data_IF_092638819629
#
_entry.id   IF_092638819629
#
_cell.length_a   1.000
_cell.length_b   1.000
_cell.length_c   1.000
_cell.angle_alpha   90.00
_cell.angle_beta   90.00
_cell.angle_gamma   90.00
#
_symmetry.space_group_name_H-M   'P 1'
#
loop_
_entity.id
_entity.type
_entity.pdbx_description
1 polymer ?
#
# COMPACT_ATOMS: atom_id res chain seq x y z
N UNK A 1 14.06 -11.20 -23.40
CA UNK A 1 12.60 -11.57 -22.98
C UNK A 1 12.82 -12.26 -21.91
N UNK A 2 12.67 -11.85 -21.05
CA UNK A 2 12.37 -13.29 -19.37
C UNK A 2 11.85 -14.21 -19.92
N UNK A 3 12.11 -15.31 -19.61
CA UNK A 3 11.23 -16.50 -19.43
C UNK A 3 10.19 -16.39 -18.51
N UNK A 4 8.97 -15.74 -19.42
CA UNK A 4 7.49 -16.20 -18.57
C UNK A 4 7.15 -17.51 -17.59
N UNK A 5 7.25 -16.86 -16.32
CA UNK A 5 7.02 -18.20 -15.03
C UNK A 5 5.65 -18.36 -15.19
N UNK A 6 5.09 -19.42 -14.93
CA UNK A 6 3.80 -20.05 -14.77
C UNK A 6 3.85 -20.53 -13.11
N UNK A 7 2.92 -19.76 -12.70
CA UNK A 7 2.49 -19.92 -11.37
C UNK A 7 2.06 -21.20 -11.01
N UNK A 8 2.44 -22.68 -10.16
CA UNK A 8 1.71 -23.84 -10.01
C UNK A 8 0.05 -23.33 -9.40
N UNK A 9 0.05 -22.53 -8.51
CA UNK A 9 -1.22 -22.37 -8.30
C UNK A 9 -2.18 -21.21 -8.46
N UNK A 10 -2.13 -20.55 -9.46
CA UNK A 10 -3.11 -19.42 -9.76
C UNK A 10 -4.74 -19.68 -9.68
N UNK A 11 -5.14 -21.08 -10.16
CA UNK A 11 -6.31 -21.74 -10.33
C UNK A 11 -6.66 -21.79 -8.65
N UNK A 12 -6.00 -22.17 -7.87
CA UNK A 12 -6.64 -21.76 -6.86
C UNK A 12 -6.34 -20.63 -5.79
N UNK A 13 -5.49 -20.16 -5.44
CA UNK A 13 -4.67 -18.88 -4.80
C UNK A 13 -6.14 -17.69 -5.19
N UNK A 14 -6.09 -17.66 -6.65
CA UNK A 14 -6.76 -16.66 -7.24
C UNK A 14 -6.34 -15.13 -6.65
N UNK A 15 -5.04 -15.17 -6.38
CA UNK A 15 -4.52 -13.86 -5.82
C UNK A 15 -3.64 -12.99 -7.67
N UNK A 16 -3.98 -13.82 -8.58
CA UNK A 16 -3.31 -13.28 -9.67
C UNK A 16 -4.08 -13.68 -11.16
N UNK A 17 -5.12 -12.74 -11.26
CA UNK A 17 -6.43 -13.23 -12.46
C UNK A 17 -6.33 -13.30 -13.72
N UNK A 18 -4.59 -12.41 -14.01
CA UNK A 18 -4.35 -12.63 -15.35
C UNK A 18 -2.98 -13.48 -15.69
N UNK A 19 -2.76 -14.57 -14.77
CA UNK A 19 -1.39 -14.72 -14.84
C UNK A 19 -1.41 -16.09 -16.05
N UNK A 20 -2.40 -16.37 -16.41
CA UNK A 20 -2.63 -16.91 -17.80
C UNK A 20 -2.24 -16.59 -18.95
N UNK A 21 -2.17 -14.87 -19.01
CA UNK A 21 -1.68 -14.06 -20.44
C UNK A 21 -0.35 -13.39 -20.25
N UNK A 22 0.05 -13.69 -21.06
CA UNK A 22 1.42 -12.88 -20.98
C UNK A 22 1.75 -11.24 -20.65
N UNK A 23 2.36 -11.16 -20.49
CA UNK A 23 2.70 -9.71 -19.82
C UNK A 23 2.69 -8.89 -20.49
N UNK A 24 2.81 -8.45 -21.90
CA UNK A 24 2.44 -7.96 -23.07
C UNK A 24 0.43 -7.97 -23.02
N UNK A 25 0.30 -9.42 -23.00
CA UNK A 25 -1.19 -9.05 -22.89
C UNK A 25 -1.89 -8.61 -21.95
N UNK A 26 -1.59 -8.77 -20.59
CA UNK A 26 -2.24 -8.31 -19.13
C UNK A 26 -1.70 -6.45 -19.87
N UNK A 27 -0.87 -6.07 -20.04
CA UNK A 27 -1.02 -4.35 -20.72
C UNK A 27 -2.12 -4.40 -21.19
N UNK A 28 -1.90 -4.82 -22.67
CA UNK A 28 -3.28 -4.60 -23.36
C UNK A 28 -4.82 -4.65 -22.41
N UNK A 29 -4.45 -5.78 -21.83
CA UNK A 29 -6.04 -5.97 -21.12
C UNK A 29 -6.16 -4.39 -20.41
N UNK A 30 -5.03 -4.25 -19.79
CA UNK A 30 -5.13 -3.44 -18.33
C UNK A 30 -5.55 -1.77 -19.74
N UNK A 31 -4.56 -1.56 -20.31
CA UNK A 31 -5.06 -0.45 -21.40
C UNK A 31 -5.84 -0.39 -21.71
N UNK A 32 -6.95 -0.99 -22.13
CA UNK A 32 -8.10 -1.44 -22.83
C UNK A 32 -9.40 -0.75 -21.47
N UNK A 33 -9.24 -1.64 -20.54
CA UNK A 33 -9.60 -1.48 -19.27
C UNK A 33 -9.69 0.18 -18.94
N UNK A 34 -8.87 0.66 -18.88
CA UNK A 34 -8.53 2.47 -18.65
C UNK A 34 -9.43 3.40 -19.70
N UNK A 35 -9.11 2.82 -20.95
CA UNK A 35 -9.71 3.94 -22.12
C UNK A 35 -11.48 3.08 -22.42
N UNK A 36 -11.43 2.21 -21.84
CA UNK A 36 -12.96 1.87 -21.97
C UNK A 36 -13.47 2.76 -21.07
N UNK A 37 -13.07 2.98 -19.42
CA UNK A 37 -13.60 3.75 -17.90
C UNK A 37 -13.55 5.57 -18.13
N UNK A 38 -12.14 5.43 -19.03
CA UNK A 38 -12.04 7.22 -18.61
C UNK A 38 -11.65 8.20 -20.09
N UNK A 39 -11.64 7.35 -21.13
CA UNK A 39 -11.52 7.73 -22.29
C UNK A 39 -12.09 8.46 -23.23
N UNK A 40 -13.36 9.00 -22.23
CA UNK A 40 -14.71 9.71 -22.53
C UNK A 40 -14.32 11.36 -21.92
N UNK A 41 -13.15 11.06 -21.38
CA UNK A 41 -12.91 12.47 -20.52
C UNK A 41 -11.56 13.05 -21.13
N UNK A 42 -10.35 12.10 -21.80
CA UNK A 42 -9.24 12.79 -22.48
C UNK A 42 -8.59 11.64 -23.06
N UNK A 43 -7.72 11.43 -23.96
CA UNK A 43 -6.92 10.47 -24.16
C UNK A 43 -6.45 9.61 -22.96
N UNK A 44 -5.82 8.85 -23.22
CA UNK A 44 -5.45 7.78 -22.14
C UNK A 44 -3.83 7.68 -22.65
N UNK A 45 -3.03 7.73 -22.08
CA UNK A 45 -1.46 7.39 -22.31
C UNK A 45 -1.77 5.82 -22.25
N UNK A 46 -0.74 5.60 -23.20
CA UNK A 46 0.04 4.43 -23.34
C UNK A 46 0.61 3.76 -21.77
N UNK A 47 -0.16 2.88 -21.25
CA UNK A 47 0.38 2.14 -20.34
C UNK A 47 1.71 1.60 -19.40
N UNK A 48 2.48 2.28 -18.66
CA UNK A 48 3.31 1.89 -17.99
C UNK A 48 3.55 0.87 -17.18
N UNK A 49 3.87 -0.35 -18.26
CA UNK A 49 4.50 -1.44 -17.25
C UNK A 49 5.74 -1.36 -16.63
N UNK A 50 5.90 -2.93 -15.95
CA UNK A 50 7.33 -2.49 -15.00
C UNK A 50 8.00 -3.66 -15.73
N UNK A 51 9.42 -3.56 -15.71
CA UNK A 51 10.20 -4.04 -16.54
C UNK A 51 10.65 -5.30 -16.00
N UNK A 52 10.74 -5.81 -14.24
CA UNK A 52 11.01 -6.89 -13.96
C UNK A 52 9.16 -7.38 -13.11
N UNK A 53 8.31 -7.97 -13.68
CA UNK A 53 6.53 -8.06 -13.32
C UNK A 53 6.67 -9.01 -11.58
N UNK A 54 7.37 -9.30 -11.18
CA UNK A 54 7.87 -10.80 -10.22
C UNK A 54 8.72 -9.99 -9.12
N UNK A 55 8.03 -10.73 -8.09
CA UNK A 55 8.90 -10.63 -6.67
C UNK A 55 8.54 -9.43 -6.31
N UNK A 56 7.99 -8.26 -6.54
CA UNK A 56 7.77 -6.51 -6.54
C UNK A 56 7.10 -6.31 -5.21
N UNK A 57 6.34 -7.13 -4.68
CA UNK A 57 5.37 -6.84 -3.47
C UNK A 57 6.56 -6.93 -2.21
N UNK A 58 6.83 -5.79 -1.68
CA UNK A 58 7.33 -5.71 -0.39
C UNK A 58 7.00 -6.12 0.82
N UNK A 59 5.63 -6.16 0.68
CA UNK A 59 4.91 -6.40 1.90
C UNK A 59 4.04 -7.96 1.94
N UNK A 60 4.17 -9.21 2.57
CA UNK A 60 3.85 -10.76 2.66
C UNK A 60 3.21 -10.56 3.54
N UNK A 61 1.70 -11.71 3.24
CA UNK A 61 1.27 -11.40 4.70
C UNK A 61 0.66 -13.28 4.68
N UNK A 62 0.65 -14.07 5.30
CA UNK A 62 0.47 -15.41 5.39
C UNK A 62 -0.34 -15.82 6.60
N UNK A 63 -1.20 -16.33 6.55
CA UNK A 63 -2.22 -17.14 7.63
C UNK A 63 -2.20 -18.41 7.77
N UNK A 64 -1.93 -18.72 8.81
CA UNK A 64 -1.30 -20.39 9.36
C UNK A 64 -2.70 -21.43 9.62
N UNK A 65 -2.12 -22.49 9.54
CA UNK A 65 -3.56 -23.26 9.81
C UNK A 65 -3.13 -25.11 10.39
N UNK A 66 -3.38 -25.64 10.32
CA UNK A 66 -3.72 -27.00 10.88
C UNK A 66 -4.18 -27.72 9.89
N UNK A 67 -3.60 -28.47 8.85
CA UNK A 67 -4.71 -29.11 7.92
C UNK A 67 -4.76 -30.66 8.35
N UNK A 68 -6.02 -31.25 7.67
CA UNK A 68 -6.56 -32.23 8.40
C UNK A 68 -5.44 -33.27 8.43
N UNK A 69 -4.44 -33.53 7.96
CA UNK A 69 -3.59 -34.71 8.32
C UNK A 69 -2.44 -33.73 9.02
N UNK A 70 -3.02 -32.97 10.28
CA UNK A 70 -1.99 -32.61 10.98
C UNK A 70 -0.67 -31.59 10.77
N UNK A 71 -0.82 -31.65 9.40
CA UNK A 71 0.49 -30.42 8.96
C UNK A 71 0.44 -29.07 9.42
N UNK A 72 1.23 -28.73 9.75
CA UNK A 72 1.40 -27.02 9.72
C UNK A 72 1.47 -26.42 8.33
N UNK A 73 0.61 -25.76 7.79
CA UNK A 73 0.56 -24.90 6.62
C UNK A 73 0.23 -23.67 6.36
N UNK A 74 1.33 -22.82 5.90
CA UNK A 74 0.59 -21.12 5.64
C UNK A 74 1.00 -20.68 4.22
N UNK A 75 0.16 -19.58 4.20
CA UNK A 75 -0.09 -18.85 2.67
C UNK A 75 -1.24 -18.20 2.82
N UNK A 76 -2.27 -18.14 1.88
CA UNK A 76 -3.05 -17.33 1.44
C UNK A 76 -4.73 -18.00 1.11
N UNK A 77 -5.74 -16.86 2.18
CA UNK A 77 -6.98 -17.16 1.65
C UNK A 77 -7.39 -17.94 0.48
N UNK A 78 -7.78 -18.55 -0.39
CA UNK A 78 -7.87 -19.29 -1.31
C UNK A 78 -9.53 -17.95 -1.57
N UNK A 79 -9.61 -17.73 -2.35
CA UNK A 79 -10.79 -16.30 -3.02
C UNK A 79 -12.31 -16.65 -2.73
N UNK A 80 -12.85 -15.97 -1.95
CA UNK A 80 -14.00 -15.96 -1.42
C UNK A 80 -14.36 -16.98 -0.32
N UNK A 81 -13.46 -18.08 0.17
CA UNK A 81 -13.12 -18.74 1.23
C UNK A 81 -12.24 -18.35 2.39
N UNK A 82 -13.02 -19.29 3.70
CA UNK A 82 -11.69 -19.31 4.74
C UNK A 82 -10.59 -20.46 4.60
N UNK A 83 -10.57 -21.07 3.65
CA UNK A 83 -9.39 -22.35 3.27
C UNK A 83 -8.09 -22.14 2.74
N UNK A 84 -6.83 -21.91 3.31
CA UNK A 84 -5.78 -21.52 2.99
C UNK A 84 -5.18 -22.37 2.25
N UNK A 85 -4.20 -21.77 1.15
CA UNK A 85 -3.55 -22.47 0.45
C UNK A 85 -2.12 -22.23 0.55
N UNK A 86 -1.26 -23.50 0.09
CA UNK A 86 -0.36 -23.44 1.04
C UNK A 86 0.71 -22.73 0.11
N UNK A 87 1.25 -21.92 0.59
CA UNK A 87 2.67 -21.30 -0.60
C UNK A 87 3.65 -21.39 0.25
N UNK A 88 4.64 -21.52 -0.78
CA UNK A 88 5.94 -22.05 -0.31
C UNK A 88 7.07 -20.87 -1.01
N UNK A 89 6.71 -20.27 -2.26
CA UNK A 89 6.88 -19.58 -2.75
C UNK A 89 6.26 -18.86 -3.74
N UNK A 90 6.17 -17.38 -3.93
CA UNK A 90 4.87 -16.68 -4.78
C UNK A 90 5.74 -16.24 -6.07
N UNK A 91 5.40 -15.71 -6.92
CA UNK A 91 5.37 -15.08 -7.94
C UNK A 91 5.52 -13.89 -8.04
N UNK A 92 4.82 -13.11 -7.13
CA UNK A 92 4.78 -12.06 -6.92
C UNK A 92 4.93 -11.10 -5.85
N UNK A 93 5.63 -12.08 -4.50
CA UNK A 93 5.99 -11.61 -3.27
C UNK A 93 7.41 -11.52 -3.41
N UNK A 94 7.78 -10.74 -2.04
CA UNK A 94 9.26 -10.85 -2.13
C UNK A 94 9.81 -12.25 -1.91
N UNK A 95 10.61 -12.82 -2.37
CA UNK A 95 11.85 -14.24 -2.34
C UNK A 95 11.67 -14.34 -0.72
N UNK A 96 12.58 -13.68 -0.07
CA UNK A 96 13.12 -13.59 1.12
C UNK A 96 11.96 -13.70 2.42
N UNK A 97 11.11 -12.63 1.89
CA UNK A 97 9.87 -13.18 2.97
C UNK A 97 9.02 -14.28 2.81
N UNK A 98 8.92 -14.82 2.02
CA UNK A 98 8.60 -16.34 1.56
C UNK A 98 9.47 -17.42 2.19
N UNK A 99 10.83 -17.18 2.04
CA UNK A 99 11.68 -17.98 2.91
C UNK A 99 11.57 -17.92 4.74
N UNK A 100 11.26 -16.50 5.34
CA UNK A 100 11.07 -16.25 6.38
C UNK A 100 9.31 -16.56 6.89
N UNK A 101 8.86 -16.71 6.31
CA UNK A 101 7.41 -17.62 6.36
C UNK A 101 7.53 -19.28 6.67
N UNK A 102 8.36 -19.61 5.42
CA UNK A 102 8.24 -21.10 5.19
C UNK A 102 9.26 -21.30 6.77
N UNK A 103 10.39 -20.52 7.38
CA UNK A 103 11.27 -20.99 8.26
C UNK A 103 10.07 -21.16 8.96
N UNK A 104 9.20 -19.97 9.77
CA UNK A 104 8.38 -19.39 10.35
C UNK A 104 7.88 -20.75 11.07
N UNK A 105 7.27 -21.14 9.58
CA UNK A 105 6.29 -22.71 9.87
C UNK A 105 6.95 -23.73 10.29
N UNK A 106 7.96 -24.39 10.15
CA UNK A 106 8.88 -25.12 9.66
C UNK A 106 9.29 -25.24 11.47
N UNK A 107 9.44 -24.32 12.06
CA UNK A 107 9.84 -24.25 14.05
C UNK A 107 8.71 -24.23 14.47
N UNK A 108 7.60 -23.76 14.13
CA UNK A 108 6.22 -23.67 15.31
C UNK A 108 6.09 -25.05 16.10
N UNK A 109 6.69 -26.50 14.87
CA UNK A 109 6.42 -27.83 15.87
C UNK A 109 7.12 -27.85 16.93
N UNK A 110 8.46 -27.37 16.83
CA UNK A 110 9.71 -27.32 17.77
C UNK A 110 9.74 -26.12 19.17
N UNK A 111 8.67 -25.09 18.71
CA UNK A 111 8.40 -24.61 19.78
C UNK A 111 6.83 -24.43 20.22
N UNK A 112 6.29 -25.57 19.91
CA UNK A 112 4.93 -25.66 20.62
C UNK A 112 3.78 -24.93 20.16
N UNK A 113 4.25 -24.14 19.30
CA UNK A 113 3.09 -23.05 19.04
C UNK A 113 2.32 -23.59 17.86
N UNK A 114 0.73 -23.74 18.21
CA UNK A 114 -0.21 -24.22 17.31
C UNK A 114 -0.78 -22.57 16.48
N UNK A 115 -0.99 -22.92 15.16
CA UNK A 115 -2.14 -21.97 14.51
C UNK A 115 -3.08 -21.87 15.22
N UNK A 116 -3.74 -21.01 15.03
CA UNK A 116 -4.88 -20.09 15.54
C UNK A 116 -5.94 -20.71 14.42
N UNK A 117 -7.52 -21.58 15.33
CA UNK A 117 -8.51 -22.10 14.16
C UNK A 117 -9.27 -21.42 14.18
N UNK A 118 -9.89 -20.35 13.53
CA UNK A 118 -10.79 -19.49 13.71
C UNK A 118 -11.92 -19.89 14.01
N UNK A 119 -12.38 -21.44 14.15
CA UNK A 119 -13.59 -22.39 14.61
C UNK A 119 -13.92 -22.39 15.98
N UNK A 120 -12.43 -23.06 16.46
CA UNK A 120 -12.35 -23.48 17.98
C UNK A 120 -12.13 -22.46 18.80
N UNK A 121 -11.43 -21.33 18.71
CA UNK A 121 -10.65 -19.69 19.31
C UNK A 121 -9.38 -20.87 19.81
N UNK A 122 -9.29 -21.65 19.32
CA UNK A 122 -7.78 -22.42 20.03
C UNK A 122 -6.19 -22.08 19.50
N UNK A 123 -5.35 -22.38 19.71
CA UNK A 123 -3.98 -21.70 18.79
C UNK A 123 -3.33 -20.60 18.98
N UNK A 124 -2.61 -20.14 18.57
CA UNK A 124 -1.84 -19.09 19.20
C UNK A 124 -1.37 -18.06 17.50
N UNK A 125 -0.52 -19.02 16.85
CA UNK A 125 -0.34 -17.76 15.63
C UNK A 125 -1.78 -17.76 14.91
N UNK A 126 -1.88 -16.65 14.42
CA UNK A 126 -2.69 -16.63 13.20
C UNK A 126 -2.49 -15.89 12.23
N UNK A 127 -1.30 -14.86 11.66
CA UNK A 127 -0.89 -14.62 10.66
C UNK A 127 0.67 -13.99 11.20
N UNK A 128 1.52 -14.59 10.04
CA UNK A 128 2.98 -13.18 9.61
C UNK A 128 2.47 -12.35 8.77
N UNK A 129 3.30 -11.54 9.28
CA UNK A 129 3.58 -10.36 8.16
C UNK A 129 5.21 -9.66 8.14
N UNK A 130 5.68 -10.10 6.71
CA UNK A 130 6.36 -9.81 6.37
C UNK A 130 6.50 -8.40 5.60
N UNK A 131 7.50 -7.43 6.15
CA UNK A 131 8.14 -5.86 5.58
C UNK A 131 9.39 -5.87 4.80
N UNK A 132 9.87 -5.53 3.99
CA UNK A 132 10.65 -5.27 3.14
C UNK A 132 11.54 -3.77 2.81
N UNK A 133 12.08 -2.91 3.31
CA UNK A 133 12.77 -1.84 2.35
C UNK A 133 13.60 -2.37 1.07
N UNK A 134 12.86 -2.02 -0.36
CA UNK A 134 13.95 -2.80 -1.03
C UNK A 134 15.02 -1.55 -1.49
N UNK A 135 15.17 -0.78 -0.87
CA UNK A 135 16.44 -0.08 -1.67
C UNK A 135 17.32 -0.23 -0.26
N UNK A 136 17.00 -0.74 1.25
CA UNK A 136 17.51 -0.51 2.45
C UNK A 136 17.93 -2.13 2.55
N UNK A 137 17.27 -3.32 2.40
CA UNK A 137 16.96 -4.61 2.75
C UNK A 137 16.89 -4.51 3.87
N UNK A 138 16.41 -3.39 4.85
CA UNK A 138 16.45 -3.52 6.42
C UNK A 138 14.32 -4.75 6.32
N UNK A 139 14.54 -5.53 7.07
CA UNK A 139 13.45 -6.87 7.19
C UNK A 139 12.59 -6.30 8.65
N UNK A 140 11.24 -6.86 8.16
CA UNK A 140 10.82 -6.28 9.90
C UNK A 140 9.33 -7.76 9.56
N UNK A 141 9.36 -8.58 10.61
CA UNK A 141 8.75 -9.85 10.72
C UNK A 141 7.68 -9.28 11.99
N UNK A 142 6.35 -9.36 11.64
CA UNK A 142 5.33 -9.24 12.65
C UNK A 142 4.20 -10.54 12.59
N UNK A 143 4.49 -11.04 14.15
CA UNK A 143 3.86 -12.02 14.27
C UNK A 143 3.10 -11.54 15.15
N UNK A 144 1.27 -12.18 14.25
CA UNK A 144 0.14 -11.99 15.22
C UNK A 144 -0.47 -13.01 15.71
N UNK A 145 -0.76 -12.83 16.77
CA UNK A 145 -1.57 -14.12 17.86
C UNK A 145 -2.40 -13.80 18.25
N UNK A 146 -3.64 -14.91 18.46
CA UNK A 146 -4.70 -14.51 19.11
C UNK A 146 -4.63 -14.10 21.05
N UNK A 147 -4.20 -13.95 21.63
CA UNK A 147 -3.73 -13.59 22.79
C UNK A 147 -2.44 -13.04 23.06
N UNK A 148 -1.97 -12.31 24.09
CA UNK A 148 -0.85 -11.75 24.62
C UNK A 148 -0.01 -12.91 24.89
N UNK A 149 -0.04 -14.18 25.54
CA UNK A 149 1.01 -15.43 25.52
C UNK A 149 0.99 -15.94 24.58
N UNK A 150 2.82 -15.52 24.20
CA UNK A 150 3.60 -16.35 23.01
C UNK A 150 4.94 -17.33 23.72
N UNK A 151 4.45 -18.32 23.33
CA UNK A 151 5.34 -19.53 23.85
C UNK A 151 6.74 -19.71 23.75
N UNK A 152 7.53 -19.73 24.76
CA UNK A 152 8.90 -19.80 24.08
C UNK A 152 9.30 -18.47 23.47
N UNK A 153 8.90 -17.44 23.24
CA UNK A 153 8.94 -16.23 22.89
C UNK A 153 10.50 -16.12 22.51
N UNK A 154 11.46 -16.31 23.45
CA UNK A 154 12.81 -15.28 23.21
C UNK A 154 13.55 -16.44 22.72
N UNK A 155 13.37 -17.94 22.76
CA UNK A 155 13.95 -18.93 21.91
C UNK A 155 13.40 -18.87 20.53
N UNK A 156 12.53 -18.48 20.46
CA UNK A 156 11.97 -18.69 19.20
C UNK A 156 12.25 -17.79 18.13
N UNK A 157 12.46 -16.29 18.68
CA UNK A 157 13.49 -15.29 18.31
C UNK A 157 14.52 -15.40 18.07
N UNK A 158 15.51 -16.18 19.13
CA UNK A 158 16.59 -16.37 18.89
C UNK A 158 17.02 -17.38 17.72
N UNK A 159 16.41 -18.39 17.32
CA UNK A 159 16.04 -19.63 16.44
C UNK A 159 16.13 -18.62 15.30
N UNK A 160 14.92 -18.09 14.99
CA UNK A 160 14.66 -17.90 13.61
C UNK A 160 15.34 -16.31 13.14
N UNK A 161 16.19 -15.63 14.28
CA UNK A 161 17.72 -14.83 14.07
C UNK A 161 18.72 -15.43 13.75
N UNK A 162 18.98 -16.37 14.04
CA UNK A 162 20.04 -17.68 13.94
C UNK A 162 19.92 -18.20 12.32
N UNK A 163 18.47 -18.23 12.03
CA UNK A 163 18.28 -18.91 10.30
C UNK A 163 18.11 -17.70 9.61
N UNK A 164 17.89 -16.58 10.08
CA UNK A 164 17.77 -15.02 8.98
C UNK A 164 18.54 -13.72 10.00
N UNK A 165 19.62 -13.83 9.59
CA UNK A 165 20.32 -12.39 10.54
C UNK A 165 20.24 -11.88 10.12
N UNK A 166 19.47 -11.17 8.64
CA UNK A 166 19.43 -9.95 8.39
C UNK A 166 17.88 -9.49 8.52
N UNK A 167 17.42 -10.34 9.30
CA UNK A 167 15.95 -9.36 10.13
C UNK A 167 16.53 -8.47 10.93
N UNK A 168 15.72 -7.50 10.39
CA UNK A 168 15.79 -5.61 11.14
C UNK A 168 15.42 -5.80 13.06
N UNK A 169 14.00 -5.69 12.75
CA UNK A 169 13.41 -6.16 13.62
C UNK A 169 12.09 -7.39 13.60
N UNK A 170 11.64 -7.48 14.38
CA UNK A 170 10.19 -8.60 15.26
C UNK A 170 9.75 -8.07 15.95
N UNK A 171 7.99 -8.16 15.59
CA UNK A 171 6.78 -7.36 16.29
C UNK A 171 6.29 -8.67 16.58
N UNK A 172 5.82 -8.37 18.21
CA UNK A 172 4.72 -8.94 18.28
C UNK A 172 3.37 -8.22 18.14
N UNK A 173 2.38 -8.57 17.52
CA UNK A 173 1.28 -7.73 17.55
C UNK A 173 0.14 -8.94 17.82
N UNK A 174 -0.46 -8.32 18.76
CA UNK A 174 -1.89 -9.09 19.17
C UNK A 174 -3.02 -8.87 18.88
N UNK A 175 -3.90 -9.64 18.42
CA UNK A 175 -5.36 -9.66 17.43
C UNK A 175 -6.10 -10.55 18.06
N UNK A 176 -6.71 -10.43 19.53
CA UNK A 176 -7.96 -10.98 19.83
C UNK A 176 -9.40 -11.61 19.29
N UNK A 177 -9.39 -10.46 18.22
CA UNK A 177 -11.00 -10.50 17.60
C UNK A 177 -11.08 -11.24 16.64
N UNK A 178 -12.13 -11.84 16.19
CA UNK A 178 -12.76 -12.16 15.14
C UNK A 178 -12.94 -11.33 14.16
N UNK A 179 -12.23 -10.86 13.56
CA UNK A 179 -12.14 -9.84 12.30
C UNK A 179 -11.42 -9.91 11.02
N UNK A 180 -11.66 -9.63 9.92
CA UNK A 180 -10.96 -9.28 8.82
C UNK A 180 -9.50 -8.25 9.09
N UNK A 181 -9.37 -7.89 9.52
CA UNK A 181 -7.92 -6.92 10.12
C UNK A 181 -7.16 -7.98 10.87
N UNK A 182 -6.34 -7.92 9.63
CA UNK A 182 -5.05 -8.97 10.44
C UNK A 182 -4.11 -8.52 11.61
N UNK A 183 -4.49 -7.24 12.21
CA UNK A 183 -3.75 -6.34 12.97
C UNK A 183 -4.48 -5.99 13.96
N UNK A 184 -3.90 -6.35 15.23
CA UNK A 184 -4.70 -5.83 16.54
C UNK A 184 -4.19 -4.47 16.83
N UNK A 185 -4.50 -3.63 17.68
CA UNK A 185 -4.31 -2.89 18.22
C UNK A 185 -2.78 -2.78 19.17
N UNK A 186 -2.59 -3.59 19.78
CA UNK A 186 -1.72 -3.97 20.67
C UNK A 186 -0.65 -4.82 20.33
N UNK A 187 0.99 -3.93 19.90
CA UNK A 187 2.02 -4.37 19.71
C UNK A 187 3.47 -4.14 20.96
N UNK A 188 4.09 -5.54 21.11
CA UNK A 188 5.09 -5.24 21.50
C UNK A 188 6.56 -5.90 20.94
N UNK A 189 7.86 -4.82 21.05
CA UNK A 189 8.65 -5.24 20.04
C UNK A 189 9.24 -6.45 20.82
N UNK A 190 10.08 -7.47 20.12
CA UNK A 190 10.66 -8.36 20.31
C UNK A 190 12.13 -8.36 20.12
N UNK A 191 12.19 -7.95 18.70
CA UNK A 191 13.93 -7.50 18.90
C UNK A 191 13.96 -6.16 17.35
N UNK A 192 15.02 -5.50 17.80
CA UNK A 192 15.12 -4.20 16.99
C UNK A 192 14.37 -3.08 17.46
N UNK A 193 13.98 -1.90 16.63
CA UNK A 193 13.29 -0.60 16.98
C UNK A 193 11.81 -0.98 16.61
N UNK A 194 10.99 -1.80 15.90
CA UNK A 194 9.86 -2.10 15.68
C UNK A 194 9.23 -1.52 14.28
N UNK A 195 10.63 -1.03 13.94
CA UNK A 195 10.10 -0.07 12.35
C UNK A 195 11.87 -0.12 11.98
N UNK A 196 11.37 -0.22 10.21
CA UNK A 196 12.01 -0.35 9.26
C UNK A 196 12.18 0.99 8.59
N UNK A 197 13.18 1.04 7.66
CA UNK A 197 12.81 2.01 7.15
C UNK A 197 13.40 1.72 5.06
N UNK A 198 12.88 2.26 4.10
CA UNK A 198 12.89 2.16 2.92
C UNK A 198 13.06 3.80 2.05
N UNK A 199 14.19 3.60 1.13
CA UNK A 199 14.15 4.84 0.16
C UNK A 199 12.65 4.79 -0.93
N UNK A 200 12.02 5.89 -0.88
CA UNK A 200 11.21 6.15 -2.36
C UNK A 200 11.57 7.80 -3.08
N UNK A 201 11.81 7.85 -3.91
CA UNK A 201 11.81 8.98 -4.95
C UNK A 201 12.74 9.82 -4.40
N UNK A 202 14.42 8.77 -3.81
CA UNK A 202 15.75 10.01 -3.10
C UNK A 202 14.95 10.63 -1.72
N UNK A 203 13.97 9.81 -1.03
CA UNK A 203 13.57 10.05 0.56
C UNK A 203 13.74 8.78 1.08
N UNK A 204 14.05 8.81 2.88
CA UNK A 204 13.97 7.41 3.44
C UNK A 204 12.49 7.66 4.49
N UNK A 205 11.76 6.65 4.06
CA UNK A 205 10.49 6.65 5.34
C UNK A 205 10.61 5.67 6.27
N UNK A 206 10.23 6.10 7.49
CA UNK A 206 10.21 5.42 8.59
C UNK A 206 8.85 4.96 7.90
N UNK A 207 8.36 2.85 8.22
CA UNK A 207 7.17 2.14 8.19
C UNK A 207 7.35 1.48 9.62
N UNK A 208 6.43 1.10 9.77
CA UNK A 208 5.57 0.71 11.11
C UNK A 208 5.25 -0.51 10.87
N UNK A 209 4.52 -1.18 11.98
CA UNK A 209 4.18 -2.66 11.56
C UNK A 209 2.06 -2.51 10.56
N UNK A 210 2.18 -1.08 11.46
CA UNK A 210 0.39 -0.44 10.86
C UNK A 210 0.41 0.70 9.76
N UNK A 211 1.91 1.33 9.36
CA UNK A 211 1.69 2.08 8.32
C UNK A 211 1.57 1.61 6.76
N UNK A 212 0.60 2.04 6.20
CA UNK A 212 0.74 1.95 4.59
C UNK A 212 1.84 2.32 4.02
N UNK A 213 2.00 1.57 3.04
CA UNK A 213 3.43 1.60 2.63
C UNK A 213 2.89 1.14 0.86
N UNK A 214 2.97 1.91 0.11
CA UNK A 214 3.17 1.31 -1.17
C UNK A 214 3.79 -0.16 -1.63
N UNK A 215 3.28 -1.21 -2.27
CA UNK A 215 3.49 -2.27 -2.27
C UNK A 215 4.42 -2.99 -3.20
N UNK A 216 4.40 -2.30 -4.09
CA UNK A 216 5.49 -1.85 -5.45
C UNK A 216 6.55 -0.06 -5.51
N UNK A 217 7.82 -0.62 -4.72
CA UNK A 217 8.39 0.53 -4.13
C UNK A 217 8.61 0.94 -6.18
N UNK A 218 9.38 0.03 -6.89
CA UNK A 218 9.43 0.64 -7.82
C UNK A 218 8.28 1.13 -9.26
N UNK A 219 7.56 0.54 -9.30
CA UNK A 219 6.25 1.03 -9.46
C UNK A 219 5.38 2.48 -9.19
N UNK A 220 5.80 2.58 -7.91
CA UNK A 220 5.40 3.71 -6.74
C UNK A 220 6.65 5.03 -7.67
N UNK A 221 7.34 4.77 -7.04
CA UNK A 221 8.32 5.66 -8.28
C UNK A 221 8.00 6.57 -9.61
N UNK A 222 7.70 5.77 -10.32
CA UNK A 222 6.93 5.61 -12.01
C UNK A 222 5.69 6.76 -11.54
N UNK A 223 5.18 6.17 -10.41
CA UNK A 223 3.59 7.03 -10.37
C UNK A 223 3.33 8.04 -9.60
N UNK A 224 4.27 8.51 -8.41
CA UNK A 224 4.81 9.64 -8.40
C UNK A 224 5.40 10.22 -9.02
N UNK A 225 6.74 10.19 -9.34
CA UNK A 225 7.39 11.35 -10.60
C UNK A 225 5.82 11.87 -11.88
N UNK A 226 5.28 10.73 -11.97
CA UNK A 226 3.85 10.98 -13.21
C UNK A 226 3.09 11.53 -12.88
N UNK A 227 2.89 11.60 -11.28
CA UNK A 227 1.65 12.57 -10.57
C UNK A 227 2.43 14.25 -10.05
N UNK A 228 4.06 14.23 -10.06
CA UNK A 228 4.31 15.58 -9.55
C UNK A 228 4.87 15.93 -11.20
N UNK A 229 4.83 15.56 -12.40
CA UNK A 229 5.13 15.79 -13.82
C UNK A 229 3.51 16.66 -13.95
N UNK A 230 2.18 15.49 -13.99
CA UNK A 230 1.21 16.44 -14.22
C UNK A 230 1.12 17.68 -13.35
N UNK A 231 1.34 17.54 -12.01
CA UNK A 231 0.75 18.64 -10.98
C UNK A 231 1.83 20.10 -11.73
N UNK A 232 3.01 19.70 -12.35
CA UNK A 232 3.66 20.85 -12.88
C UNK A 232 4.14 22.19 -12.16
N UNK A 233 4.70 22.25 -10.90
CA UNK A 233 4.90 22.63 -9.75
C UNK A 233 6.24 23.65 -10.14
N UNK A 234 6.09 24.70 -9.90
CA UNK A 234 7.55 25.85 -10.48
C UNK A 234 8.15 26.21 -9.09
N UNK A 235 7.97 25.84 -7.57
CA UNK A 235 8.61 26.22 -6.60
C UNK A 235 7.28 27.02 -5.86
N UNK A 236 6.65 27.71 -6.11
CA UNK A 236 5.88 28.84 -5.34
C UNK A 236 4.74 28.02 -4.96
N UNK A 237 4.23 26.75 -5.44
CA UNK A 237 2.27 26.87 -5.17
C UNK A 237 2.44 26.15 -3.99
N UNK A 238 1.19 26.28 -3.37
CA UNK A 238 0.67 25.79 -1.96
C UNK A 238 0.08 24.39 -2.72
N UNK A 239 0.28 23.47 -1.93
CA UNK A 239 0.08 22.03 -2.07
C UNK A 239 -0.82 21.81 -1.08
N UNK A 240 -1.95 20.72 -1.08
CA UNK A 240 -2.40 19.98 -0.86
C UNK A 240 -2.55 18.38 -0.78
N UNK A 241 -1.74 17.57 0.29
CA UNK A 241 -1.68 15.96 -0.06
C UNK A 241 -2.92 15.19 0.98
N UNK A 242 -4.33 15.14 0.54
CA UNK A 242 -5.29 14.80 1.07
C UNK A 242 -5.57 13.28 0.64
N UNK A 243 -5.07 12.86 1.95
CA UNK A 243 -5.40 10.90 2.25
C UNK A 243 -4.20 10.76 2.32
N UNK A 244 -3.09 11.93 3.05
CA UNK A 244 -1.41 11.76 2.55
C UNK A 244 -1.01 10.54 3.32
N UNK A 245 -1.48 9.91 4.42
CA UNK A 245 -0.56 8.83 4.89
C UNK A 245 0.30 9.04 5.62
N UNK A 246 1.32 8.57 5.40
CA UNK A 246 2.58 8.25 6.10
C UNK A 246 3.20 9.65 5.44
N UNK A 247 3.14 10.25 4.81
CA UNK A 247 3.21 11.69 3.89
C UNK A 247 3.65 11.34 2.41
N UNK A 248 3.88 10.29 2.18
CA UNK A 248 4.68 9.82 0.80
C UNK A 248 4.76 10.84 -0.64
N UNK A 249 3.25 11.35 -0.57
CA UNK A 249 2.92 12.18 -1.83
C UNK A 249 3.37 13.51 -1.49
N UNK A 250 3.32 14.12 -0.44
CA UNK A 250 2.96 15.40 0.19
C UNK A 250 4.46 14.99 0.69
N UNK A 251 5.61 14.64 0.70
CA UNK A 251 7.08 14.61 1.00
C UNK A 251 7.55 14.48 -0.42
N UNK A 252 7.09 13.87 -1.17
CA UNK A 252 8.20 14.10 -2.66
C UNK A 252 7.69 15.20 -3.01
N UNK A 253 6.42 15.95 -2.94
CA UNK A 253 5.98 16.94 -3.68
C UNK A 253 6.54 18.20 -3.36
N UNK A 254 6.75 18.24 -1.67
CA UNK A 254 7.99 19.49 -1.06
C UNK A 254 8.92 19.72 -1.95
N UNK A 255 9.28 18.49 -2.97
CA UNK A 255 10.91 19.14 -3.39
C UNK A 255 10.73 20.33 -4.23
N UNK A 256 9.50 20.31 -4.98
CA UNK A 256 9.26 21.48 -6.09
C UNK A 256 7.96 22.10 -5.75
N UNK A 257 7.29 22.30 -4.40
CA UNK A 257 6.01 23.15 -4.10
C UNK A 257 7.32 24.30 -3.09
N UNK A 258 6.08 25.20 -3.32
CA UNK A 258 6.29 26.53 -1.97
C UNK A 258 5.88 25.73 -0.84
N UNK A 259 4.86 25.61 -0.15
CA UNK A 259 4.20 24.89 1.14
C UNK A 259 3.56 23.65 0.21
N UNK A 260 3.46 22.55 1.49
CA UNK A 260 2.16 21.41 1.33
C UNK A 260 2.18 21.31 2.42
N UNK A 261 0.32 21.26 2.67
CA UNK A 261 -0.37 20.75 3.55
C UNK A 261 -0.73 19.12 3.45
N UNK A 262 -0.39 18.45 3.89
CA UNK A 262 -1.03 16.96 4.65
C UNK A 262 -2.46 16.35 5.38
N UNK A 263 -2.89 16.15 4.91
CA UNK A 263 -4.06 16.01 5.84
C UNK A 263 -4.56 14.06 5.72
N UNK A 264 -4.76 13.67 6.71
CA UNK A 264 -4.85 12.30 6.92
C UNK A 264 -5.95 12.18 8.51
N UNK A 265 -6.78 11.43 8.50
CA UNK A 265 -7.74 11.13 9.87
C UNK A 265 -6.65 10.43 10.54
N UNK A 266 -5.82 9.20 9.94
CA UNK A 266 -4.79 8.59 11.17
C UNK A 266 -3.71 9.34 11.99
N UNK A 267 -4.20 9.50 13.28
CA UNK A 267 -3.16 10.22 13.89
C UNK A 267 -2.19 9.63 14.19
N UNK A 268 -1.69 8.28 14.22
CA UNK A 268 -0.78 7.13 14.41
C UNK A 268 0.11 7.45 12.42
N UNK A 269 -0.30 7.66 11.74
CA UNK A 269 0.54 7.81 10.08
C UNK A 269 0.72 9.46 10.12
N UNK A 270 -0.27 10.58 10.95
CA UNK A 270 0.24 11.59 10.84
C UNK A 270 1.40 11.75 11.20
N UNK A 271 1.40 11.19 12.86
CA UNK A 271 2.77 11.12 13.47
C UNK A 271 4.05 10.60 12.92
N UNK A 272 3.86 9.60 12.00
CA UNK A 272 4.73 9.07 11.36
C UNK A 272 5.29 10.38 9.59
N UNK A 273 4.41 10.78 9.69
CA UNK A 273 4.30 11.62 8.46
C UNK A 273 5.40 12.48 8.98
N UNK A 274 5.11 13.67 10.36
CA UNK A 274 6.09 13.96 10.83
C UNK A 274 7.04 13.61 10.75
N UNK A 275 7.88 12.68 11.59
CA UNK A 275 8.68 11.92 11.71
C UNK A 275 9.22 11.84 10.25
N UNK A 276 9.01 11.70 9.42
CA UNK A 276 9.81 11.85 7.62
C UNK A 276 9.94 12.81 7.43
N UNK A 277 9.06 14.03 7.36
CA UNK A 277 10.01 15.52 7.19
C UNK A 277 10.64 15.84 7.82
N UNK A 278 10.78 15.03 9.25
CA UNK A 278 12.17 15.54 10.01
C UNK A 278 12.98 14.65 9.67
N UNK A 279 12.94 13.60 9.50
CA UNK A 279 13.94 12.86 9.20
C UNK A 279 14.74 13.35 7.35
N UNK A 280 13.88 13.76 6.74
CA UNK A 280 14.12 13.93 5.52
C UNK A 280 14.80 15.72 5.49
N UNK A 281 14.86 16.64 6.42
CA UNK A 281 15.12 17.72 6.98
C UNK A 281 13.74 18.74 6.41
N UNK A 282 12.73 18.11 5.58
CA UNK A 282 12.03 18.73 4.93
C UNK A 282 11.13 19.81 6.27
N UNK A 283 10.97 21.20 5.61
CA UNK A 283 10.89 22.15 6.83
C UNK A 283 9.35 23.02 6.09
N UNK A 284 9.39 22.99 4.89
CA UNK A 284 8.03 23.47 4.29
C UNK A 284 6.95 22.80 3.99
N UNK A 285 6.61 21.40 4.93
CA UNK A 285 5.43 20.47 4.87
C UNK A 285 4.88 20.68 6.49
N UNK A 286 3.32 20.72 6.21
CA UNK A 286 2.48 20.65 7.90
C UNK A 286 1.62 19.18 7.38
N UNK A 287 1.50 18.77 8.29
CA UNK A 287 0.57 17.70 8.79
C UNK A 287 -0.37 17.46 10.11
N UNK A 288 -1.99 17.56 9.32
CA UNK A 288 -3.28 17.72 10.18
C UNK A 288 -3.51 16.17 10.36
N UNK A 289 -3.91 16.24 11.26
CA UNK A 289 -5.27 15.27 11.88
C UNK A 289 -6.48 15.73 11.71
N UNK A 290 -7.21 15.47 10.59
CA UNK A 290 -8.45 15.75 10.37
C UNK A 290 -9.11 15.37 9.00
N UNK A 291 -10.45 15.10 8.88
CA UNK A 291 -11.02 14.60 7.76
C UNK A 291 -10.64 16.10 6.33
N UNK A 292 -10.20 15.60 5.47
CA UNK A 292 -9.87 16.08 4.41
C UNK A 292 -10.88 16.71 3.34
N UNK A 293 -11.91 16.83 3.47
CA UNK A 293 -13.05 17.59 3.10
C UNK A 293 -13.02 18.30 4.55
N UNK A 294 -13.77 18.54 5.08
CA UNK A 294 -13.75 19.32 6.65
C UNK A 294 -12.35 19.98 5.90
N UNK A 295 -11.46 20.43 5.98
CA UNK A 295 -10.08 20.22 6.17
C UNK A 295 -10.22 21.23 4.69
N UNK A 296 -10.33 21.39 3.91
CA UNK A 296 -10.60 22.09 2.66
C UNK A 296 -11.82 22.74 3.01
N UNK A 297 -12.79 22.50 3.23
CA UNK A 297 -13.87 23.51 3.31
C UNK A 297 -13.66 24.52 4.53
N UNK A 298 -13.16 24.09 5.49
CA UNK A 298 -12.16 25.20 6.49
C UNK A 298 -11.88 26.43 5.78
N UNK A 299 -10.72 25.61 5.04
CA UNK A 299 -9.57 26.68 4.13
C UNK A 299 -10.32 27.65 3.52
N UNK A 300 -11.36 27.18 2.29
CA UNK A 300 -12.05 28.15 1.67
C UNK A 300 -13.34 28.72 2.59
N UNK A 301 -13.81 28.75 4.02
CA UNK A 301 -14.43 29.46 4.51
C UNK A 301 -13.58 30.84 4.96
N UNK A 302 -12.32 30.67 5.21
CA UNK A 302 -11.34 31.31 5.95
C UNK A 302 -10.81 32.45 4.85
N UNK A 303 -11.31 32.09 3.11
CA UNK A 303 -10.53 32.75 2.09
C UNK A 303 -9.17 32.20 1.67
N UNK A 304 -8.74 31.44 2.39
CA UNK A 304 -7.51 30.51 2.28
C UNK A 304 -7.63 29.62 0.37
N UNK A 305 -6.50 30.01 -0.07
CA UNK A 305 -6.72 28.83 -1.62
C UNK A 305 -5.83 28.06 -1.56
N UNK A 306 -5.54 26.96 -2.39
CA UNK A 306 -4.42 26.20 -2.80
C UNK A 306 -4.27 26.13 -4.22
N UNK A 307 -2.96 25.98 -5.17
CA UNK A 307 -3.29 25.64 -6.07
C UNK A 307 -3.39 24.39 -6.61
N UNK A 308 -2.80 23.27 -5.93
CA UNK A 308 -2.77 21.94 -6.46
C UNK A 308 -2.59 20.99 -5.29
N UNK A 309 -3.98 20.35 -5.57
CA UNK A 309 -4.77 19.30 -4.75
C UNK A 309 -3.94 17.68 -4.92
N UNK A 310 -3.04 17.06 -4.63
CA UNK A 310 -3.24 15.51 -5.16
C UNK A 310 -4.33 14.62 -3.83
N UNK A 311 -4.73 13.81 -4.43
CA UNK A 311 -5.75 12.98 -3.61
C UNK A 311 -5.27 11.50 -4.67
N UNK A 312 -5.24 10.75 -3.53
CA UNK A 312 -5.15 9.25 -3.96
C UNK A 312 -5.97 8.36 -2.71
N UNK A 313 -7.27 8.48 -2.89
CA UNK A 313 -8.02 7.81 -2.13
C UNK A 313 -8.90 6.38 -2.05
N UNK A 314 -9.08 5.90 -0.58
CA UNK A 314 -8.72 4.22 -0.71
C UNK A 314 -9.93 3.45 -2.18
N UNK A 315 -10.23 2.55 -2.40
CA UNK A 315 -10.85 1.69 -3.27
C UNK A 315 -12.49 2.05 -3.70
N UNK A 316 -12.84 2.75 -2.84
CA UNK A 316 -14.11 2.78 -2.61
C UNK A 316 -14.15 4.38 -3.56
N UNK A 317 -13.14 5.53 -4.06
CA UNK A 317 -13.08 6.53 -4.55
C UNK A 317 -13.05 7.45 -3.50
N UNK A 318 -13.65 8.84 -4.19
CA UNK A 318 -14.26 9.98 -2.70
C UNK A 318 -15.60 10.03 -2.69
N UNK A 319 -16.03 10.46 -1.32
CA UNK A 319 -17.39 10.67 -1.57
C UNK A 319 -17.54 12.35 -1.75
N UNK A 320 -19.18 12.39 -1.85
CA UNK A 320 -19.64 13.65 -2.20
C UNK A 320 -19.30 14.60 -1.44
N UNK A 321 -19.18 14.57 -0.74
CA UNK A 321 -18.87 15.55 0.72
C UNK A 321 -17.29 16.29 0.51
N UNK A 322 -16.41 15.22 0.21
CA UNK A 322 -14.98 15.65 -0.45
C UNK A 322 -15.04 16.27 -1.68
N UNK A 323 -15.70 15.57 -2.18
CA UNK A 323 -15.54 16.10 -4.02
C UNK A 323 -16.29 17.52 -4.04
N UNK A 324 -17.17 17.97 -2.90
CA UNK A 324 -18.08 19.20 -2.96
C UNK A 324 -17.19 19.97 -2.55
N UNK A 325 -16.16 20.04 -1.07
CA UNK A 325 -15.43 21.09 -0.70
C UNK A 325 -14.49 21.35 -1.53
N UNK A 326 -13.29 20.09 -1.88
CA UNK A 326 -12.48 20.02 -3.35
C UNK A 326 -13.12 21.36 -4.50
N UNK A 327 -14.36 21.13 -4.91
CA UNK A 327 -14.82 22.18 -5.81
C UNK A 327 -15.34 23.59 -5.23
N UNK A 328 -15.60 23.38 -4.01
CA UNK A 328 -15.67 25.15 -3.02
C UNK A 328 -13.82 25.72 -3.13
N UNK A 329 -13.01 25.06 -2.39
CA UNK A 329 -11.74 25.32 -2.25
C UNK A 329 -10.84 25.88 -3.70
N UNK A 330 -11.51 25.49 -4.80
CA UNK A 330 -11.43 25.67 -5.98
C UNK A 330 -9.94 25.82 -6.68
N UNK A 331 -9.19 24.58 -6.14
CA UNK A 331 -7.88 24.37 -6.82
C UNK A 331 -7.77 24.67 -8.38
N UNK A 332 -6.80 25.45 -8.48
CA UNK A 332 -6.08 25.40 -9.95
C UNK A 332 -5.59 23.96 -10.80
N UNK A 333 -5.61 23.11 -9.88
CA UNK A 333 -4.95 21.45 -10.37
C UNK A 333 -5.59 20.64 -9.49
N UNK A 334 -5.89 19.66 -10.14
CA UNK A 334 -6.15 18.35 -9.03
C UNK A 334 -5.30 16.74 -9.58
N UNK A 335 -4.42 16.42 -9.18
CA UNK A 335 -4.29 15.28 -9.12
C UNK A 335 -4.29 14.32 -8.73
N UNK A 336 -5.52 13.26 -9.77
CA UNK A 336 -5.96 12.27 -8.98
C UNK A 336 -5.38 10.68 -9.17
N UNK A 337 -4.79 10.18 -8.46
CA UNK A 337 -4.14 9.04 -8.58
C UNK A 337 -5.24 7.99 -8.00
N UNK A 338 -5.59 7.16 -8.75
CA UNK A 338 -6.68 5.78 -7.97
C UNK A 338 -5.89 4.45 -8.38
N UNK A 339 -6.91 3.39 -7.70
CA UNK A 339 -6.29 2.00 -7.79
C UNK A 339 -7.58 1.61 -8.17
N UNK A 340 -8.32 2.36 -8.70
CA UNK A 340 -9.89 1.92 -8.84
C UNK A 340 -10.35 2.68 -9.88
N UNK A 341 -10.11 2.41 -11.53
CA UNK A 341 -10.75 3.40 -12.61
C UNK A 341 -12.29 3.43 -12.37
N UNK A 342 -13.15 2.51 -11.88
CA UNK A 342 -14.33 2.43 -12.12
C UNK A 342 -15.23 3.47 -10.80
N UNK A 343 -14.12 3.78 -10.25
CA UNK A 343 -14.74 4.73 -9.07
C UNK A 343 -13.89 5.99 -9.07
N UNK A 344 -12.97 6.04 -9.84
CA UNK A 344 -12.65 7.30 -10.68
C UNK A 344 -13.45 7.98 -11.67
N UNK A 345 -13.97 6.85 -12.53
CA UNK A 345 -14.85 7.60 -13.67
C UNK A 345 -16.11 8.17 -12.79
N UNK A 346 -16.75 7.65 -12.23
CA UNK A 346 -17.60 8.30 -10.93
C UNK A 346 -17.67 9.99 -10.67
N UNK A 347 -16.20 9.88 -10.01
CA UNK A 347 -15.59 10.95 -9.64
C UNK A 347 -15.39 12.30 -10.63
N UNK A 348 -14.77 11.62 -11.78
CA UNK A 348 -14.30 12.94 -12.62
C UNK A 348 -15.60 13.11 -13.24
N UNK A 349 -16.57 12.70 -13.37
CA UNK A 349 -17.98 12.81 -13.98
C UNK A 349 -18.68 13.75 -12.94
N UNK A 350 -18.65 13.72 -11.65
CA UNK A 350 -18.59 15.01 -10.47
C UNK A 350 -17.87 16.41 -10.97
N UNK A 351 -16.21 15.98 -10.94
CA UNK A 351 -16.04 17.36 -10.87
C UNK A 351 -15.85 18.30 -12.10
N UNK A 352 -16.10 17.24 -13.44
CA UNK A 352 -16.22 18.19 -14.80
C UNK A 352 -17.30 18.61 -15.22
N UNK A 353 -18.98 18.30 -14.27
CA UNK A 353 -20.12 18.71 -14.30
C UNK A 353 -19.67 20.16 -13.69
N UNK A 354 -18.70 20.24 -12.81
CA UNK A 354 -18.24 21.13 -11.85
C UNK A 354 -17.34 22.71 -12.36
N UNK A 355 -16.76 22.67 -13.17
CA UNK A 355 -15.48 23.39 -14.39
C UNK A 355 -14.35 22.89 -13.79
N UNK A 356 -14.34 21.59 -14.17
CA UNK A 356 -13.17 20.70 -14.21
C UNK A 356 -13.07 20.49 -15.74
N UNK A 357 -11.65 20.22 -15.79
CA UNK A 357 -11.66 19.66 -17.64
C UNK A 357 -10.19 18.97 -16.84
N UNK A 358 -10.28 17.47 -17.73
CA UNK A 358 -9.17 16.29 -17.46
C UNK A 358 -8.49 16.82 -18.60
N UNK A 359 -7.11 16.81 -18.17
CA UNK A 359 -5.88 16.99 -19.40
C UNK A 359 -4.91 16.07 -19.56
N UNK A 360 -4.69 15.10 -18.84
CA UNK A 360 -4.03 14.16 -18.99
C UNK A 360 -4.66 12.72 -17.61
N UNK A 361 -4.37 11.70 -18.41
CA UNK A 361 -4.90 10.04 -18.20
C UNK A 361 -3.60 9.11 -18.15
N UNK A 362 -2.92 8.65 -17.35
CA UNK A 362 -1.86 7.99 -17.62
C UNK A 362 -2.53 6.89 -16.40
N UNK A 363 -2.14 5.54 -17.39
CA UNK A 363 -2.49 4.12 -16.29
C UNK A 363 -1.16 3.47 -16.22
N UNK A 364 -0.77 3.07 -14.92
CA UNK A 364 0.54 2.62 -14.52
C UNK A 364 0.08 0.84 -14.09
N UNK A 365 1.19 0.19 -14.04
CA UNK A 365 0.63 -1.18 -13.86
C UNK A 365 1.63 -1.60 -12.09
N UNK A 366 0.94 -0.71 -11.43
CA UNK A 366 1.39 -1.19 -9.97
C UNK A 366 1.34 -2.11 -9.62
N UNK A 367 0.27 -3.61 -10.44
CA UNK A 367 0.00 -4.96 -9.86
C UNK A 367 -0.31 -5.97 -11.16
N UNK A 368 1.47 -6.02 -11.55
CA UNK A 368 1.40 -7.05 -12.43
C UNK A 368 0.85 -8.48 -12.09
N UNK A 369 0.13 -9.55 -12.73
CA UNK A 369 -0.08 -10.75 -12.93
C UNK A 369 -1.59 -10.36 -12.73
N UNK A 370 -2.26 -9.19 -12.16
CA UNK A 370 -3.61 -8.84 -11.83
C UNK A 370 -4.41 -8.06 -12.68
N UNK A 371 -5.78 -8.07 -12.51
CA UNK A 371 -6.61 -6.88 -13.14
C UNK A 371 -6.33 -5.84 -12.49
N UNK A 372 -6.13 -5.60 -11.47
CA UNK A 372 -5.92 -4.46 -11.07
C UNK A 372 -4.81 -3.31 -11.49
N UNK A 373 -5.15 -2.20 -12.42
CA UNK A 373 -4.82 -0.92 -12.99
C UNK A 373 -4.67 0.42 -11.75
N UNK A 374 -3.73 1.05 -11.94
CA UNK A 374 -3.30 2.32 -11.23
C UNK A 374 -3.46 3.74 -12.44
N UNK A 375 -4.11 4.43 -12.45
CA UNK A 375 -4.18 5.56 -12.90
C UNK A 375 -3.94 7.08 -11.92
N UNK A 376 -3.00 8.29 -13.02
CA UNK A 376 -2.54 9.25 -12.82
C UNK A 376 -3.73 9.94 -14.08
N UNK A 377 -4.28 11.01 -13.26
CA UNK A 377 -5.18 11.53 -13.66
C UNK A 377 -5.00 13.43 -13.46
N UNK A 378 -4.62 13.89 -14.31
CA UNK A 378 -4.33 15.50 -14.10
C UNK A 378 -5.86 16.00 -14.78
N UNK A 379 -6.23 16.91 -13.61
CA UNK A 379 -7.43 18.11 -14.10
C UNK A 379 -6.99 19.54 -13.43
N UNK A 380 -7.48 20.40 -14.56
CA UNK A 380 -7.18 21.78 -14.38
C UNK A 380 -9.07 22.72 -14.36
N UNK A 381 -8.92 23.80 -13.35
CA UNK A 381 -10.38 24.82 -13.20
C UNK A 381 -10.33 25.36 -14.63
N UNK A 382 -11.24 25.39 -15.10
CA UNK A 382 -11.85 26.08 -16.33
C UNK A 382 -12.22 27.34 -15.82
#
# INVERSE_FOLDING_TARGET
MTEEKKCPLYKKCGGCQLQNLSYAEQLKFKQRKAEKLLGEFAHVEPIIGMAEPYHYRNKVQAAFATARNGKIISGVYQSGTHSIVCVDSCLTEDRKADEIIVSIRNMLKSFRIQPYDERSGGGTLRHVLVKRGFKTNQIMVVLVTSGPIFPAKNNFVKALRKEHPDITTIVHNINPYQTSLVLGERENVLYGTGKIEDELCGLTFRISPRSFYQINPVQTEVLYNTAMEYAGMTGSEKVIDAYCGIGTIGLVASKRAGEVIGVELNRDAVHDAISNAKRNGIKNVRFFCDDAGEFMLGMAQDGEKADIVFMDPPRAGSDECFLSSLVTLAPKKVVYISCNPETQQRDLRFLTKRGYKVEKIQPVDMFPHTNHVETVVSLRKI
#
